data_IF_141279436875
#
_entry.id   IF_141279436875
#
_cell.length_a   1.000
_cell.length_b   1.000
_cell.length_c   1.000
_cell.angle_alpha   90.00
_cell.angle_beta   90.00
_cell.angle_gamma   90.00
#
_symmetry.space_group_name_H-M   'P 1'
#
loop_
_entity.id
_entity.type
_entity.pdbx_description
1 polymer ?
#
# COMPACT_ATOMS: atom_id res chain seq x y z
N UNK A 1 -26.51 0.13 2.44
CA UNK A 1 -25.20 -0.07 1.83
C UNK A 1 -25.07 1.52 1.79
N UNK A 2 -24.00 1.81 2.07
CA UNK A 2 -23.13 3.31 2.02
C UNK A 2 -22.50 3.28 0.58
N UNK A 3 -22.06 4.46 0.20
CA UNK A 3 -21.40 5.00 -1.21
C UNK A 3 -19.61 4.85 -0.71
N UNK A 4 -19.11 4.35 -1.37
CA UNK A 4 -17.81 4.22 -1.49
C UNK A 4 -17.21 6.21 -1.30
N UNK A 5 -16.38 6.22 -0.26
CA UNK A 5 -15.87 7.85 -0.45
C UNK A 5 -14.91 8.36 -1.44
N UNK A 6 -14.17 7.31 -2.09
CA UNK A 6 -13.85 7.76 -3.51
C UNK A 6 -13.83 7.71 -4.42
N UNK A 7 -15.22 7.03 -4.87
CA UNK A 7 -15.90 6.43 -6.28
C UNK A 7 -17.55 6.36 -5.96
N UNK A 8 -17.81 6.44 -7.32
CA UNK A 8 -19.87 6.19 -7.39
C UNK A 8 -19.90 4.86 -6.71
N UNK A 9 -19.02 3.91 -6.81
CA UNK A 9 -19.86 3.11 -6.24
C UNK A 9 -19.93 2.59 -5.05
N UNK A 10 -20.93 1.69 -4.59
CA UNK A 10 -21.10 1.20 -3.12
C UNK A 10 -20.20 0.03 -2.16
N UNK A 11 -19.88 0.71 -0.86
CA UNK A 11 -19.23 0.40 -0.27
C UNK A 11 -20.23 -1.09 0.76
N UNK A 12 -19.65 -2.24 0.95
CA UNK A 12 -20.46 -2.89 1.77
C UNK A 12 -21.01 -2.64 3.17
N UNK A 13 -21.48 -2.87 3.56
CA UNK A 13 -22.38 -2.47 5.39
C UNK A 13 -21.54 -2.31 6.05
N UNK A 14 -21.21 -1.11 6.73
CA UNK A 14 -20.52 -0.87 7.70
C UNK A 14 -19.32 -0.27 7.05
N UNK A 15 -18.68 -0.50 5.85
CA UNK A 15 -17.49 0.26 5.45
C UNK A 15 -17.90 1.52 5.00
N UNK A 16 -16.81 2.27 4.54
CA UNK A 16 -16.47 3.44 3.76
C UNK A 16 -15.82 3.69 2.17
N UNK A 17 -15.86 2.06 1.85
CA UNK A 17 -14.39 2.15 0.82
C UNK A 17 -15.12 1.03 0.12
N UNK A 18 -15.13 0.71 -1.36
CA UNK A 18 -15.82 -0.06 -2.40
C UNK A 18 -14.73 -1.02 -2.13
N UNK A 19 -14.99 -2.29 -2.70
CA UNK A 19 -13.90 -3.52 -2.20
C UNK A 19 -12.84 -3.70 -3.26
N UNK A 20 -13.30 -2.61 -4.69
CA UNK A 20 -11.62 -2.24 -4.98
C UNK A 20 -10.77 -0.93 -4.57
N UNK A 21 -10.98 0.24 -3.64
CA UNK A 21 -10.10 0.70 -3.23
C UNK A 21 -9.64 -0.15 -2.15
N UNK A 22 -10.46 -0.85 -1.45
CA UNK A 22 -9.31 -1.45 -0.05
C UNK A 22 -8.39 -2.58 -0.52
N UNK A 23 -9.02 -3.18 -1.73
CA UNK A 23 -7.88 -3.88 -2.49
C UNK A 23 -6.71 -3.54 -2.62
N UNK A 24 -6.75 -1.77 -3.36
CA UNK A 24 -5.79 -0.82 -3.67
C UNK A 24 -4.88 -0.30 -2.40
N UNK A 25 -5.45 -0.28 -1.33
CA UNK A 25 -4.72 0.08 0.07
C UNK A 25 -4.12 -1.01 0.34
N UNK A 26 -4.17 -2.44 0.39
CA UNK A 26 -4.03 -3.44 0.83
C UNK A 26 -2.46 -3.95 0.06
N UNK A 27 -3.11 -4.11 -1.70
CA UNK A 27 -1.74 -4.26 -2.27
C UNK A 27 -0.36 -3.20 -2.11
N UNK A 28 -0.62 -1.79 -2.12
CA UNK A 28 0.27 -0.68 -1.95
C UNK A 28 0.75 -0.82 -0.17
N UNK A 29 0.54 -1.38 0.72
CA UNK A 29 0.59 -1.73 1.89
C UNK A 29 1.79 -2.89 2.00
N UNK A 30 1.07 -3.67 0.61
CA UNK A 30 2.31 -4.91 0.46
C UNK A 30 3.94 -4.67 -0.55
N UNK A 31 3.42 -3.75 -1.28
CA UNK A 31 4.33 -2.95 -2.08
C UNK A 31 4.97 -2.43 -1.26
N UNK A 32 4.58 -1.23 -0.50
CA UNK A 32 5.83 -0.01 -0.19
C UNK A 32 7.23 -0.90 0.79
N UNK A 33 7.04 -2.07 1.50
CA UNK A 33 8.37 -2.31 1.85
C UNK A 33 9.39 -2.98 0.91
N UNK A 34 9.15 -3.50 -0.04
CA UNK A 34 9.81 -3.55 -1.32
C UNK A 34 10.28 -1.93 -1.75
N UNK A 35 9.66 -1.01 -1.90
CA UNK A 35 10.02 -0.11 -2.71
C UNK A 35 10.83 0.77 -1.37
N UNK A 36 10.94 0.79 -0.33
CA UNK A 36 11.70 1.14 0.26
C UNK A 36 12.81 0.88 0.76
N UNK A 37 13.12 -0.66 0.13
CA UNK A 37 14.44 -1.26 0.01
C UNK A 37 15.19 -0.56 -1.48
N UNK A 38 14.34 -0.91 -2.39
CA UNK A 38 14.71 -0.11 -3.43
C UNK A 38 15.06 1.54 -3.47
N UNK A 39 14.64 2.68 -2.36
CA UNK A 39 14.58 3.71 -2.61
C UNK A 39 16.25 3.41 -1.42
N UNK A 40 16.05 2.61 -0.73
CA UNK A 40 17.61 2.74 0.13
C UNK A 40 18.92 2.31 -0.79
N UNK A 41 18.56 1.77 -1.73
CA UNK A 41 20.13 1.54 -3.01
C UNK A 41 20.84 2.82 -3.48
N UNK A 42 19.36 4.13 -3.36
CA UNK A 42 19.68 5.56 -4.18
C UNK A 42 20.20 6.58 -2.75
N UNK A 43 20.64 5.54 -1.44
CA UNK A 43 20.97 6.20 -0.30
C UNK A 43 22.75 6.19 -0.82
N UNK A 44 22.86 5.49 -1.16
CA UNK A 44 24.25 4.56 -1.11
C UNK A 44 25.04 5.63 -2.09
N UNK A 45 26.04 6.21 -1.96
CA UNK A 45 27.20 7.33 -2.99
C UNK A 45 27.04 6.01 -3.94
N UNK A 46 27.14 6.85 -5.39
CA UNK A 46 27.47 5.82 -6.74
C UNK A 46 28.75 6.10 -7.02
N UNK A 47 29.52 4.81 -6.08
CA UNK A 47 31.11 5.47 -6.60
C UNK A 47 31.85 5.30 -5.45
N UNK A 48 33.06 4.82 -5.36
CA UNK A 48 33.65 4.93 -4.12
C UNK A 48 34.90 5.75 -4.82
N UNK A 49 35.28 6.98 -3.52
CA UNK A 49 36.25 7.97 -4.28
C UNK A 49 37.50 7.01 -5.26
N UNK A 50 37.65 7.21 -6.10
CA UNK A 50 39.38 6.95 -6.53
C UNK A 50 40.49 6.78 -5.78
N UNK A 51 40.78 5.99 -5.40
CA UNK A 51 41.91 5.42 -4.11
C UNK A 51 43.37 5.91 -5.71
N UNK A 52 43.20 7.45 -5.78
CA UNK A 52 44.29 8.19 -6.79
C UNK A 52 44.65 8.57 -5.88
N UNK A 53 46.41 8.37 -5.59
CA UNK A 53 47.42 9.49 -4.88
C UNK A 53 46.89 10.71 -5.16
N UNK A 54 47.08 11.68 -4.03
CA UNK A 54 46.58 13.01 -3.83
C UNK A 54 47.60 13.64 -4.40
N UNK A 55 48.62 13.29 -5.62
CA UNK A 55 49.18 13.86 -6.80
C UNK A 55 49.12 13.59 -7.99
N UNK A 56 48.73 14.94 -8.53
CA UNK A 56 48.94 15.21 -9.83
C UNK A 56 46.75 14.97 -10.03
N UNK A 57 46.60 16.74 -10.70
CA UNK A 57 45.62 16.71 -11.40
C UNK A 57 44.51 15.96 -12.41
N UNK A 58 44.00 15.47 -11.70
CA UNK A 58 42.99 14.01 -12.00
C UNK A 58 41.69 14.80 -11.16
N UNK A 59 41.12 15.18 -11.37
CA UNK A 59 39.86 15.48 -11.31
C UNK A 59 39.49 14.30 -10.10
N UNK A 60 38.76 15.12 -9.01
CA UNK A 60 39.08 13.95 -7.56
C UNK A 60 37.26 14.11 -7.73
N UNK A 61 36.45 13.03 -8.47
CA UNK A 61 35.14 13.22 -9.10
C UNK A 61 34.72 13.19 -7.54
N UNK A 62 33.79 14.70 -6.86
CA UNK A 62 33.01 14.49 -5.87
C UNK A 62 32.31 13.37 -5.86
N UNK A 63 31.68 12.27 -5.08
CA UNK A 63 30.83 11.91 -4.93
C UNK A 63 29.23 12.26 -5.37
N UNK A 64 28.74 11.01 -6.27
CA UNK A 64 27.29 12.01 -6.93
C UNK A 64 26.60 11.86 -5.80
N UNK A 65 26.14 13.30 -5.73
CA UNK A 65 25.13 14.00 -3.94
C UNK A 65 24.39 12.77 -4.11
N UNK A 66 23.46 12.10 -3.36
CA UNK A 66 22.66 11.50 -2.63
C UNK A 66 20.92 12.39 -3.54
N UNK A 67 20.24 11.22 -3.80
CA UNK A 67 18.94 12.63 -3.97
C UNK A 67 18.68 12.46 -2.70
N UNK A 68 18.33 14.38 -2.37
CA UNK A 68 17.32 14.55 -0.70
C UNK A 68 16.36 14.15 -1.45
N UNK A 69 15.44 13.92 -2.11
CA UNK A 69 14.36 13.63 -2.28
C UNK A 69 13.75 12.08 -1.44
N UNK A 70 15.19 11.41 -1.64
CA UNK A 70 15.22 9.68 -1.04
C UNK A 70 15.31 9.99 0.76
N UNK A 71 16.31 11.02 0.56
CA UNK A 71 16.33 11.24 2.59
C UNK A 71 15.45 12.09 2.66
N UNK A 72 14.79 12.61 2.04
CA UNK A 72 13.77 12.85 3.07
C UNK A 72 12.56 12.13 3.74
N UNK A 73 12.22 11.14 2.22
CA UNK A 73 11.30 10.21 2.42
C UNK A 73 11.59 8.84 3.33
N UNK A 74 12.88 8.62 3.57
CA UNK A 74 13.43 7.65 4.49
C UNK A 74 14.20 7.84 5.83
N UNK A 75 14.31 9.80 5.56
CA UNK A 75 14.86 10.13 7.29
C UNK A 75 14.12 10.38 8.30
N UNK A 76 14.34 10.23 9.30
CA UNK A 76 13.75 10.60 10.23
C UNK A 76 12.72 11.92 10.40
N UNK A 77 11.65 12.00 11.29
CA UNK A 77 10.81 12.85 11.50
C UNK A 77 9.33 12.87 11.56
N UNK A 78 8.48 13.72 11.50
CA UNK A 78 7.34 13.34 12.18
C UNK A 78 6.14 13.91 10.76
N UNK A 79 4.86 13.46 10.91
CA UNK A 79 3.89 13.61 10.01
C UNK A 79 3.28 15.35 10.18
N UNK A 80 3.53 16.12 11.20
CA UNK A 80 2.82 17.09 11.20
C UNK A 80 3.98 18.57 10.72
N UNK A 81 3.21 19.11 9.68
CA UNK A 81 3.94 20.09 8.77
C UNK A 81 4.38 21.47 10.35
N UNK A 82 5.17 21.67 9.72
CA UNK A 82 6.43 22.61 11.30
C UNK A 82 6.28 23.97 10.81
N UNK A 83 6.05 24.37 9.60
CA UNK A 83 6.21 25.66 9.03
C UNK A 83 5.92 26.00 7.87
N UNK A 84 6.06 27.53 7.42
CA UNK A 84 5.92 27.52 5.70
C UNK A 84 7.18 27.40 4.90
N UNK A 85 8.05 26.55 5.22
CA UNK A 85 9.19 26.15 4.41
C UNK A 85 9.40 24.51 3.94
N UNK A 86 7.91 24.08 4.68
CA UNK A 86 8.19 22.54 4.44
C UNK A 86 7.40 22.40 3.26
N UNK A 87 8.02 20.88 2.69
CA UNK A 87 7.09 21.34 0.78
C UNK A 87 5.95 20.15 1.33
N UNK A 88 5.41 19.69 2.27
CA UNK A 88 4.52 18.56 3.03
C UNK A 88 4.83 16.97 2.69
N UNK A 89 6.49 17.02 2.50
CA UNK A 89 6.87 15.62 2.57
C UNK A 89 6.91 15.21 4.03
N UNK A 90 5.92 14.04 4.12
CA UNK A 90 6.41 13.09 5.22
C UNK A 90 7.22 11.83 5.04
N UNK A 91 8.37 11.97 5.72
CA UNK A 91 8.70 10.44 5.76
C UNK A 91 7.73 9.28 6.02
N UNK A 92 8.45 8.34 4.96
CA UNK A 92 7.39 7.09 5.21
C UNK A 92 7.22 6.81 6.34
N UNK A 93 7.94 6.59 7.42
CA UNK A 93 7.83 5.93 8.83
C UNK A 93 6.98 6.37 9.79
N UNK A 94 6.81 8.07 9.27
CA UNK A 94 6.62 8.74 10.27
C UNK A 94 4.90 9.11 9.73
N UNK A 95 4.82 8.73 9.04
CA UNK A 95 3.35 8.80 7.89
C UNK A 95 2.42 7.63 8.57
N UNK A 96 3.45 6.23 8.38
CA UNK A 96 2.62 5.08 8.87
C UNK A 96 2.86 4.72 10.31
N UNK A 97 3.32 5.50 10.69
CA UNK A 97 2.85 5.62 12.40
C UNK A 97 2.03 6.20 12.85
N UNK A 98 1.82 7.53 12.27
CA UNK A 98 0.76 8.44 12.60
C UNK A 98 -0.85 8.19 12.48
N UNK A 99 -1.00 7.16 11.27
CA UNK A 99 -1.97 5.98 10.70
C UNK A 99 -1.71 5.28 11.71
N UNK A 100 -1.07 4.27 11.89
CA UNK A 100 -0.82 3.51 12.64
C UNK A 100 -1.59 4.05 14.65
N UNK A 101 -0.88 5.05 14.85
CA UNK A 101 -1.58 5.77 15.73
C UNK A 101 -3.10 6.03 16.50
N UNK A 102 -3.47 6.87 14.76
CA UNK A 102 -5.09 7.00 15.00
C UNK A 102 -5.77 5.84 14.80
N UNK A 103 -5.88 4.85 13.90
CA UNK A 103 -6.49 3.91 14.07
C UNK A 103 -6.52 2.99 15.59
N UNK A 104 -4.77 2.78 16.36
CA UNK A 104 -5.24 2.21 17.63
C UNK A 104 -6.29 3.27 18.60
N UNK A 105 -5.76 4.54 18.37
CA UNK A 105 -6.20 5.84 19.32
C UNK A 105 -8.08 5.41 19.05
N UNK A 106 -8.69 5.01 17.82
CA UNK A 106 -10.26 4.69 17.84
C UNK A 106 -10.69 3.55 18.01
N UNK A 107 -9.90 2.10 17.85
CA UNK A 107 -10.08 1.16 18.12
C UNK A 107 -10.86 0.71 19.44
N UNK A 108 -11.96 0.61 19.62
CA UNK A 108 -12.27 0.21 20.85
C UNK A 108 -11.62 -1.09 21.52
N UNK A 109 -10.80 -1.17 22.78
CA UNK A 109 -10.24 -1.79 23.36
C UNK A 109 -10.92 -2.73 24.55
N UNK A 110 -11.45 -3.88 25.02
CA UNK A 110 -11.79 -4.73 25.78
C UNK A 110 -10.81 -4.97 27.11
N UNK A 111 -10.88 -4.23 28.00
CA UNK A 111 -10.45 -5.13 28.72
C UNK A 111 -10.82 -4.99 30.21
N UNK A 112 -10.72 -6.18 31.06
CA UNK A 112 -11.08 -6.37 32.59
C UNK A 112 -10.22 -6.44 33.67
N UNK A 113 -11.06 -5.50 34.24
CA UNK A 113 -10.23 -5.47 35.74
C UNK A 113 -9.97 -6.29 36.46
N UNK A 114 -9.63 -6.10 37.67
CA UNK A 114 -9.14 -7.65 39.01
C UNK A 114 -10.82 -7.84 39.63
N UNK A 115 -11.80 -7.50 38.92
CA UNK A 115 -12.96 -7.55 39.50
C UNK A 115 -13.82 -8.24 38.41
N UNK A 116 -13.04 -8.59 37.27
CA UNK A 116 -13.76 -9.03 35.81
C UNK A 116 -14.84 -8.20 35.55
N UNK A 117 -15.03 -6.55 35.33
CA UNK A 117 -15.47 -5.91 35.25
C UNK A 117 -14.96 -5.38 33.94
N UNK A 118 -16.06 -5.33 32.32
CA UNK A 118 -15.39 -5.00 30.96
C UNK A 118 -15.42 -3.72 31.10
N UNK A 119 -14.19 -2.77 31.00
CA UNK A 119 -14.31 -1.51 30.35
C UNK A 119 -14.04 -1.54 28.91
N UNK A 120 -14.10 -0.50 28.05
CA UNK A 120 -14.22 0.06 26.33
C UNK A 120 -13.06 1.01 27.00
N UNK A 121 -11.92 1.06 26.38
CA UNK A 121 -10.91 2.01 26.50
C UNK A 121 -10.27 1.97 25.07
N UNK A 122 -9.95 3.14 24.49
CA UNK A 122 -8.93 3.18 23.75
C UNK A 122 -7.92 2.32 23.59
N UNK A 123 -7.44 1.83 22.60
CA UNK A 123 -6.01 0.43 22.61
C UNK A 123 -4.93 1.71 22.60
N UNK A 124 -4.31 2.06 23.89
CA UNK A 124 -3.08 2.05 24.46
C UNK A 124 -1.93 1.82 23.58
N UNK A 125 -2.47 0.82 22.63
CA UNK A 125 -1.58 0.09 21.79
C UNK A 125 -1.42 -0.03 20.24
N UNK A 126 -0.93 0.77 19.29
CA UNK A 126 -0.45 0.97 17.88
C UNK A 126 0.47 -0.63 17.82
N UNK A 127 0.97 -0.90 18.96
CA UNK A 127 2.65 -1.30 18.88
C UNK A 127 2.17 -2.57 17.96
N UNK A 128 3.49 -3.02 16.79
CA UNK A 128 3.50 -4.24 16.27
C UNK A 128 4.14 -4.95 17.95
N UNK A 129 3.14 -5.79 18.47
CA UNK A 129 3.59 -6.93 19.28
C UNK A 129 4.42 -8.08 18.62
N UNK A 130 5.89 -7.87 18.64
CA UNK A 130 7.22 -8.82 18.63
C UNK A 130 8.11 -8.40 19.36
N UNK A 131 8.67 -9.16 20.31
CA UNK A 131 9.91 -9.25 21.63
C UNK A 131 10.13 -8.26 22.45
N UNK A 132 8.91 -8.92 23.87
CA UNK A 132 9.45 -8.30 25.07
C UNK A 132 10.80 -7.99 25.59
N UNK A 133 11.46 -7.44 24.88
CA UNK A 133 12.67 -7.09 25.05
C UNK A 133 13.24 -5.89 24.37
N UNK A 134 13.26 -4.60 25.55
CA UNK A 134 13.95 -3.58 25.42
C UNK A 134 15.43 -3.86 25.77
N UNK A 135 16.22 -3.19 24.70
CA UNK A 135 16.09 -1.93 24.18
C UNK A 135 15.86 -2.06 22.72
N UNK A 136 15.74 -3.05 22.09
CA UNK A 136 16.26 -3.36 20.80
C UNK A 136 14.32 -2.98 19.49
N UNK A 137 13.34 -2.40 19.63
CA UNK A 137 12.43 -2.43 19.43
C UNK A 137 12.68 -1.37 18.05
N UNK A 138 12.96 -1.49 16.81
CA UNK A 138 12.95 -0.64 15.94
C UNK A 138 11.54 -0.51 15.32
N UNK A 139 11.19 0.37 15.03
CA UNK A 139 9.93 1.07 14.36
C UNK A 139 10.59 0.59 12.73
N UNK A 140 9.69 -0.01 12.05
CA UNK A 140 10.52 -0.29 10.54
C UNK A 140 9.24 -0.06 9.55
N UNK A 141 9.80 0.25 8.71
CA UNK A 141 8.71 0.81 7.47
C UNK A 141 7.24 -0.87 7.29
N UNK A 142 8.40 -2.22 7.56
CA UNK A 142 7.26 -3.52 7.20
C UNK A 142 6.69 -3.92 8.35
N UNK A 143 7.02 -3.61 9.41
CA UNK A 143 6.57 -3.53 10.86
C UNK A 143 5.07 -2.74 10.79
N UNK A 144 5.34 -1.60 10.39
CA UNK A 144 3.55 -0.82 10.33
C UNK A 144 3.26 -1.37 9.38
N UNK A 145 3.43 -1.61 8.30
CA UNK A 145 3.04 -2.47 7.05
C UNK A 145 1.59 -3.35 7.03
N UNK A 146 2.62 -4.36 7.84
CA UNK A 146 2.23 -5.76 8.44
C UNK A 146 1.01 -5.26 9.43
N UNK A 147 1.22 -4.57 10.44
CA UNK A 147 0.64 -3.64 10.97
C UNK A 147 -1.19 -3.20 10.61
N UNK A 148 -0.67 -2.03 9.71
CA UNK A 148 -1.99 -2.00 9.19
C UNK A 148 -2.79 -2.57 8.39
N UNK A 149 -2.02 -3.59 7.45
CA UNK A 149 -2.89 -4.75 6.95
C UNK A 149 -3.84 -5.68 8.41
N UNK A 150 -3.23 -5.70 9.15
CA UNK A 150 -3.93 -6.58 9.81
C UNK A 150 -5.43 -5.71 10.49
N UNK A 151 -4.83 -4.94 10.90
CA UNK A 151 -6.14 -3.54 11.15
C UNK A 151 -7.31 -2.93 9.51
N UNK A 152 -6.55 -3.42 8.63
CA UNK A 152 -7.61 -3.03 7.68
C UNK A 152 -8.83 -2.83 7.87
N UNK A 153 -9.50 -4.06 7.69
CA UNK A 153 -10.67 -4.67 8.40
C UNK A 153 -11.54 -3.38 9.16
N UNK A 154 -11.01 -2.79 10.47
CA UNK A 154 -11.25 -1.84 11.25
C UNK A 154 -11.02 -0.36 10.37
N UNK A 155 -9.89 -0.02 9.91
CA UNK A 155 -10.02 1.14 9.13
C UNK A 155 -10.86 1.46 7.82
N UNK A 156 -11.45 0.24 7.15
CA UNK A 156 -12.22 0.60 6.15
C UNK A 156 -13.77 0.59 6.64
N UNK A 157 -13.82 0.76 8.23
CA UNK A 157 -15.03 1.12 8.97
C UNK A 157 -14.89 2.89 9.23
N UNK A 158 -13.86 3.47 9.22
CA UNK A 158 -14.10 4.96 9.60
C UNK A 158 -14.24 5.87 9.10
N UNK A 159 -14.90 7.07 8.93
CA UNK A 159 -15.40 7.95 7.97
C UNK A 159 -14.51 8.36 7.32
N UNK A 160 -12.69 8.63 8.16
CA UNK A 160 -11.84 9.24 7.01
C UNK A 160 -11.08 8.37 6.64
N UNK A 161 -11.02 7.67 6.00
CA UNK A 161 -10.17 5.93 5.24
C UNK A 161 -10.04 6.43 3.95
N UNK A 162 -11.00 7.27 3.35
CA UNK A 162 -10.83 7.90 2.05
C UNK A 162 -9.66 9.09 2.51
N UNK A 163 -8.94 9.89 3.15
CA UNK A 163 -7.73 10.35 3.38
C UNK A 163 -6.94 9.36 3.19
N UNK A 164 -6.56 8.24 3.95
CA UNK A 164 -5.52 7.43 3.98
C UNK A 164 -5.43 6.27 3.02
N UNK A 165 -6.65 6.52 2.26
CA UNK A 165 -6.46 5.84 0.90
C UNK A 165 -5.55 6.98 0.01
N UNK A 166 -5.68 8.00 -0.16
CA UNK A 166 -5.45 9.70 -0.90
C UNK A 166 -3.89 9.70 -0.47
N UNK A 167 -3.44 9.92 0.51
CA UNK A 167 -2.34 10.12 0.97
C UNK A 167 -1.24 9.10 0.64
N UNK A 168 -1.94 7.89 0.95
CA UNK A 168 -0.98 6.21 1.04
C UNK A 168 -1.07 6.29 -1.00
N UNK A 169 -1.95 6.12 -1.04
CA UNK A 169 -1.72 7.02 -3.03
C UNK A 169 -0.76 7.75 -3.06
N UNK A 170 -1.02 9.06 -2.63
CA UNK A 170 0.06 9.84 -3.32
C UNK A 170 1.39 9.46 -2.52
N UNK A 171 1.89 8.92 -1.61
CA UNK A 171 3.06 8.82 -1.14
C UNK A 171 3.31 6.74 -2.01
N UNK A 172 2.96 6.36 -2.82
CA UNK A 172 2.71 5.13 -3.87
C UNK A 172 3.51 5.91 -4.95
N UNK A 173 2.44 6.85 -5.28
CA UNK A 173 3.12 7.15 -7.27
C UNK A 173 4.02 8.06 -6.72
N UNK A 174 4.65 8.66 -5.62
CA UNK A 174 5.83 9.50 -5.50
C UNK A 174 7.33 8.39 -5.48
N UNK A 175 6.91 7.75 -4.68
CA UNK A 175 7.63 6.43 -4.49
C UNK A 175 8.22 5.52 -5.62
N UNK A 176 7.04 5.44 -6.63
CA UNK A 176 7.51 4.60 -8.03
C UNK A 176 7.76 6.06 -8.79
N UNK A 177 7.59 6.76 -9.04
CA UNK A 177 8.53 8.14 -9.26
C UNK A 177 9.84 8.02 -9.68
N UNK A 178 10.42 8.04 -8.38
CA UNK A 178 11.73 7.46 -7.80
C UNK A 178 12.37 6.46 -8.03
N UNK A 179 11.97 5.19 -8.09
CA UNK A 179 12.42 3.82 -8.50
C UNK A 179 12.07 3.11 -9.58
N UNK A 180 11.23 4.33 -10.11
CA UNK A 180 11.15 3.58 -11.78
C UNK A 180 9.85 2.22 -11.68
N UNK A 181 9.78 1.61 -10.70
CA UNK A 181 9.49 0.36 -10.26
C UNK A 181 7.83 0.64 -10.74
N UNK A 182 7.30 -0.16 -11.35
CA UNK A 182 5.49 -0.21 -11.27
C UNK A 182 5.22 -1.76 -11.37
N UNK A 183 4.28 -1.79 -10.63
CA UNK A 183 3.78 -3.22 -10.73
C UNK A 183 3.34 -3.55 -12.01
N UNK A 184 3.65 -5.06 -12.60
CA UNK A 184 3.47 -5.60 -13.78
C UNK A 184 2.02 -5.56 -13.84
N UNK A 185 1.40 -5.72 -14.82
CA UNK A 185 -0.36 -6.18 -15.08
C UNK A 185 -0.23 -6.77 -16.25
N UNK A 186 -1.25 -7.93 -15.74
CA UNK A 186 -1.29 -9.03 -16.87
C UNK A 186 -2.43 -9.36 -17.21
N UNK A 187 -3.39 -8.80 -18.86
CA UNK A 187 -4.36 -8.93 -19.34
C UNK A 187 -5.05 -10.57 -19.09
N UNK A 188 -6.02 -10.50 -19.12
CA UNK A 188 -6.78 -12.00 -18.75
C UNK A 188 -7.57 -11.81 -20.28
N UNK A 189 -7.49 -13.74 -20.30
CA UNK A 189 -8.16 -13.92 -21.02
C UNK A 189 -9.38 -13.59 -21.83
N UNK A 190 -10.20 -13.86 -20.81
CA UNK A 190 -11.81 -14.04 -20.75
C UNK A 190 -12.77 -12.55 -20.63
N UNK A 191 -13.26 -12.14 -21.31
CA UNK A 191 -14.20 -10.84 -21.11
C UNK A 191 -14.43 -10.75 -20.12
N UNK A 192 -14.86 -9.31 -19.78
CA UNK A 192 -15.73 -8.64 -18.72
C UNK A 192 -17.10 -9.58 -18.34
N UNK A 193 -17.51 -10.45 -17.62
CA UNK A 193 -18.75 -10.27 -17.25
C UNK A 193 -20.07 -9.24 -17.10
N UNK A 194 -19.39 -7.78 -17.41
CA UNK A 194 -20.80 -6.64 -16.84
C UNK A 194 -20.83 -6.26 -18.35
N UNK A 195 -19.77 -5.80 -18.83
CA UNK A 195 -19.59 -4.98 -19.88
C UNK A 195 -19.15 -5.73 -21.13
N UNK A 196 -18.85 -7.02 -21.28
CA UNK A 196 -18.54 -7.90 -22.79
C UNK A 196 -16.86 -6.89 -22.82
N UNK A 197 -16.23 -6.27 -22.32
CA UNK A 197 -14.87 -5.61 -23.10
C UNK A 197 -13.97 -6.91 -22.60
N UNK A 198 -12.92 -6.57 -23.66
CA UNK A 198 -11.71 -7.33 -23.19
C UNK A 198 -10.80 -6.76 -22.35
N UNK A 199 -11.14 -6.33 -20.96
CA UNK A 199 -10.61 -5.45 -20.46
C UNK A 199 -9.94 -5.43 -19.09
N UNK A 200 -10.33 -6.98 -18.61
CA UNK A 200 -9.60 -7.85 -17.39
C UNK A 200 -8.29 -7.83 -16.98
N UNK A 201 -7.31 -7.28 -15.91
CA UNK A 201 -6.74 -6.85 -15.64
C UNK A 201 -6.00 -8.02 -14.42
N UNK A 202 -5.22 -8.09 -14.23
CA UNK A 202 -4.21 -8.59 -13.02
C UNK A 202 -3.28 -7.44 -12.77
N UNK A 203 -3.07 -7.40 -11.79
CA UNK A 203 -2.10 -6.11 -11.03
C UNK A 203 -1.31 -6.95 -9.83
N UNK A 204 -0.10 -7.26 -10.33
CA UNK A 204 0.98 -7.73 -9.35
C UNK A 204 0.72 -6.82 -7.84
N UNK A 205 0.56 -8.17 -6.90
CA UNK A 205 0.00 -7.08 -5.41
C UNK A 205 -1.46 -7.09 -5.13
N UNK A 206 -1.88 -6.69 -6.14
CA UNK A 206 -3.41 -6.73 -6.03
C UNK A 206 -4.15 -8.19 -5.83
N UNK A 207 -4.93 -8.43 -5.07
CA UNK A 207 -6.10 -10.23 -5.33
C UNK A 207 -6.57 -10.19 -6.35
N UNK A 208 -7.94 -8.78 -6.16
CA UNK A 208 -8.42 -9.17 -7.13
C UNK A 208 -8.33 -8.48 -8.67
N UNK A 209 -9.07 -8.71 -9.49
CA UNK A 209 -9.02 -8.66 -11.22
C UNK A 209 -10.07 -7.72 -11.27
N UNK A 210 -9.57 -6.41 -11.87
CA UNK A 210 -10.49 -5.37 -12.01
C UNK A 210 -10.30 -5.23 -13.96
N UNK A 211 -11.44 -4.83 -14.27
CA UNK A 211 -12.39 -4.54 -15.72
C UNK A 211 -11.51 -2.85 -15.87
N UNK A 212 -10.69 -2.61 -16.51
CA UNK A 212 -10.13 -1.07 -17.02
C UNK A 212 -11.40 -0.77 -17.75
N UNK A 213 -12.47 -1.02 -18.28
CA UNK A 213 -13.56 -0.36 -19.23
C UNK A 213 -14.40 0.48 -18.44
N UNK A 214 -15.42 -0.85 -17.75
CA UNK A 214 -16.11 -0.52 -17.26
C UNK A 214 -15.77 -0.53 -15.35
N UNK A 215 -15.10 -0.96 -14.87
CA UNK A 215 -14.39 -1.09 -13.05
C UNK A 215 -14.93 -1.87 -12.37
N UNK A 216 -15.79 -3.11 -13.00
CA UNK A 216 -16.14 -4.52 -12.16
C UNK A 216 -14.55 -5.12 -11.96
N UNK A 217 -15.14 -5.50 -10.69
CA UNK A 217 -14.21 -6.78 -9.75
C UNK A 217 -14.41 -7.35 -9.46
N UNK A 218 -13.43 -8.38 -10.11
CA UNK A 218 -13.70 -9.90 -9.92
C UNK A 218 -12.85 -10.43 -8.45
N UNK A 219 -13.21 -11.43 -7.67
CA UNK A 219 -12.16 -12.24 -7.34
C UNK A 219 -11.73 -13.60 -8.12
N UNK A 220 -10.10 -13.86 -8.00
CA UNK A 220 -9.90 -14.55 -9.14
C UNK A 220 -10.18 -16.28 -8.83
N UNK A 221 -11.29 -16.45 -7.63
CA UNK A 221 -12.01 -17.59 -8.09
C UNK A 221 -13.28 -16.94 -8.81
N UNK A 222 -13.74 -16.40 -9.21
CA UNK A 222 -14.91 -15.98 -9.51
C UNK A 222 -14.36 -15.77 -11.66
N UNK A 223 -13.29 -14.79 -11.19
CA UNK A 223 -12.69 -15.10 -12.82
C UNK A 223 -12.49 -16.28 -13.28
N UNK A 224 -12.03 -17.46 -12.74
CA UNK A 224 -12.02 -18.63 -12.67
C UNK A 224 -12.99 -19.34 -13.36
N UNK A 225 -14.19 -19.31 -12.65
CA UNK A 225 -15.26 -19.81 -12.94
C UNK A 225 -16.07 -19.46 -14.25
N UNK A 226 -16.03 -17.72 -14.00
CA UNK A 226 -16.55 -17.40 -15.43
C UNK A 226 -15.79 -17.92 -16.46
N UNK A 227 -14.10 -17.60 -16.75
CA UNK A 227 -13.17 -18.27 -18.14
C UNK A 227 -13.71 -19.85 -18.12
N UNK A 228 -14.13 -20.80 -17.48
CA UNK A 228 -14.30 -22.25 -17.60
C UNK A 228 -15.79 -21.89 -18.35
N UNK A 229 -16.60 -21.05 -17.68
CA UNK A 229 -17.67 -21.27 -18.87
C UNK A 229 -17.85 -20.71 -19.84
N UNK A 230 -16.97 -19.31 -20.24
CA UNK A 230 -16.68 -18.73 -21.41
C UNK A 230 -15.92 -19.88 -22.27
N UNK A 231 -14.83 -20.77 -22.19
CA UNK A 231 -14.21 -21.25 -22.44
C UNK A 231 -14.90 -22.23 -23.37
N UNK A 232 -15.87 -23.31 -22.07
CA UNK A 232 -17.58 -24.22 -22.48
C UNK A 232 -18.12 -23.49 -23.59
N UNK A 233 -18.73 -22.31 -23.64
CA UNK A 233 -19.46 -21.77 -24.39
C UNK A 233 -18.85 -21.82 -26.01
N UNK A 234 -17.73 -21.33 -26.18
CA UNK A 234 -17.12 -21.47 -27.38
C UNK A 234 -16.52 -22.95 -27.53
N UNK A 235 -16.30 -23.89 -26.98
CA UNK A 235 -16.18 -25.13 -27.46
C UNK A 235 -17.49 -25.78 -28.27
N UNK A 236 -18.40 -25.55 -27.63
CA UNK A 236 -20.11 -25.71 -27.86
C UNK A 236 -20.31 -25.21 -29.19
N UNK A 237 -19.72 -23.83 -29.53
CA UNK A 237 -20.06 -23.50 -30.67
C UNK A 237 -19.23 -24.05 -32.01
N UNK A 238 -18.19 -24.65 -31.55
CA UNK A 238 -17.04 -24.81 -32.31
C UNK A 238 -17.05 -26.46 -32.73
N UNK A 239 -18.06 -26.83 -32.17
CA UNK A 239 -18.48 -28.23 -32.11
C UNK A 239 -19.59 -28.56 -33.48
N UNK A 240 -18.82 -29.57 -34.97
CA UNK A 240 -19.42 -29.31 -35.71
C UNK A 240 -20.67 -30.53 -35.75
N UNK A 241 -22.08 -29.94 -36.31
CA UNK A 241 -23.00 -30.51 -36.22
C UNK A 241 -23.00 -31.93 -37.04
N UNK A 242 -22.86 -33.13 -36.07
CA UNK A 242 -22.80 -34.37 -36.45
C UNK A 242 -24.32 -34.84 -37.44
#
# INVERSE_FOLDING_TARGET
MSHCTICPRDAPDGQHVCPLHADEVRAWLTELPRQARLLAAFVAPAGRPAQGRLGGTGRAHAPLPVDLRVLTLLGPGRADALGGDDDGTVPILAWLGAWAGHIAYTYPSVARDAHGTAHVQPCDQAWPRQGQEWPRRRETITGWCIWLTRYLPYALTLSDVGDLHQQLGDLIHRVRDLTHAVPHRQEMAAPCPECDAAGLVRTDGQWGISCTVCGHHLEPQAYDDHAAAVLKAYQAKNEPAA
#
